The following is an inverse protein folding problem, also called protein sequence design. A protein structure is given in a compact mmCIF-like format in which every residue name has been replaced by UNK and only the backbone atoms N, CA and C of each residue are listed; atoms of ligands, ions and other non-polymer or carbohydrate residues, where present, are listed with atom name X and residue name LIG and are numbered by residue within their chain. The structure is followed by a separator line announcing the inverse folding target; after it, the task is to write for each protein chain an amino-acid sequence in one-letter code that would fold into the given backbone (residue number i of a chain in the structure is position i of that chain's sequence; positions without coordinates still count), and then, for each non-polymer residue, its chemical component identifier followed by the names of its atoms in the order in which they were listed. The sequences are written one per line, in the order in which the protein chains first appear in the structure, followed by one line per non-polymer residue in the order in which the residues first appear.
data_IF_620083660092
#
_entry.id   IF_620083660092
#
_cell.length_a   1.000
_cell.length_b   1.000
_cell.length_c   1.000
_cell.angle_alpha   90.00
_cell.angle_beta   90.00
_cell.angle_gamma   90.00
#
_symmetry.space_group_name_H-M   'P 1'
#
loop_
_entity.id
_entity.type
_entity.pdbx_description
1 polymer ?
#
# COMPACT_ATOMS: atom_id res chain seq x y z
N UNK A 1 4.72 -31.14 -1.68
CA UNK A 1 3.83 -30.15 -0.87
C UNK A 1 5.81 -29.11 -0.21
N UNK A 2 4.96 -27.94 -0.34
CA UNK A 2 6.10 -27.12 0.36
C UNK A 2 6.57 -27.28 1.79
N UNK A 3 8.14 -27.18 2.21
CA UNK A 3 8.11 -27.52 3.98
C UNK A 3 7.12 -26.40 4.64
N UNK A 4 7.01 -26.33 5.74
CA UNK A 4 5.80 -26.06 6.74
C UNK A 4 6.66 -24.31 6.80
N UNK A 5 8.27 -24.54 6.82
CA UNK A 5 9.07 -24.05 7.39
C UNK A 5 9.20 -22.35 6.98
N UNK A 6 8.94 -22.96 5.25
CA UNK A 6 8.64 -21.51 3.90
C UNK A 6 7.32 -21.19 3.91
N UNK A 7 6.74 -21.99 4.36
CA UNK A 7 5.15 -21.35 4.29
C UNK A 7 5.12 -20.02 5.37
N UNK A 8 5.46 -20.40 6.85
CA UNK A 8 5.90 -19.78 7.50
C UNK A 8 6.84 -18.20 7.46
N UNK A 9 7.99 -18.44 6.81
CA UNK A 9 8.43 -17.21 6.26
C UNK A 9 8.16 -16.64 5.02
N UNK A 10 7.68 -17.19 4.15
CA UNK A 10 6.83 -16.77 3.07
C UNK A 10 5.45 -15.62 3.83
N UNK A 11 4.95 -16.15 4.83
CA UNK A 11 3.92 -15.59 5.48
C UNK A 11 4.18 -14.19 6.41
N UNK A 12 5.57 -14.29 6.96
CA UNK A 12 5.97 -13.23 7.58
C UNK A 12 6.68 -11.92 6.54
N UNK A 13 7.12 -12.25 5.39
CA UNK A 13 7.47 -12.10 4.52
C UNK A 13 6.29 -10.83 3.95
N UNK A 14 5.04 -11.68 3.66
CA UNK A 14 3.75 -10.90 3.27
C UNK A 14 3.45 -9.91 4.18
N UNK A 15 3.46 -10.47 5.41
CA UNK A 15 3.07 -9.15 6.19
C UNK A 15 3.91 -7.82 6.62
N UNK A 16 5.22 -7.93 6.32
CA UNK A 16 5.96 -7.02 6.12
C UNK A 16 5.81 -5.68 4.79
N UNK A 17 5.27 -7.03 3.62
CA UNK A 17 5.07 -5.92 2.19
C UNK A 17 3.62 -5.69 2.97
N UNK A 18 2.78 -6.23 3.19
CA UNK A 18 1.30 -4.96 3.68
C UNK A 18 1.75 -3.78 4.49
N UNK A 19 2.57 -4.03 5.47
CA UNK A 19 2.67 -3.06 6.12
C UNK A 19 3.36 -2.02 5.71
N UNK A 20 3.80 -2.32 4.25
CA UNK A 20 4.94 -1.31 3.58
C UNK A 20 4.21 -0.75 2.61
N UNK A 21 2.94 -1.53 2.41
CA UNK A 21 1.84 -0.91 1.16
C UNK A 21 1.12 0.22 2.09
N UNK A 22 0.80 -0.35 3.29
CA UNK A 22 0.03 0.56 3.73
C UNK A 22 0.87 2.41 4.42
N UNK A 23 1.77 1.82 4.51
CA UNK A 23 2.63 2.94 5.03
C UNK A 23 3.01 4.06 3.81
N UNK A 24 3.16 3.41 2.67
CA UNK A 24 3.65 4.05 1.32
C UNK A 24 2.16 4.90 1.03
N UNK A 25 0.78 3.78 1.40
CA UNK A 25 -0.54 4.73 1.16
C UNK A 25 -0.64 6.17 2.29
N UNK A 26 -0.16 5.89 3.06
CA UNK A 26 -0.91 6.86 4.16
C UNK A 26 0.56 8.01 4.25
N UNK A 27 1.87 7.84 3.80
CA UNK A 27 3.11 9.02 3.50
C UNK A 27 2.53 9.87 2.32
N UNK A 28 2.98 11.18 2.89
CA UNK A 28 3.10 12.09 1.74
C UNK A 28 3.96 12.47 1.23
N UNK A 29 5.32 11.72 0.83
CA UNK A 29 6.32 11.66 0.29
C UNK A 29 5.85 11.05 -1.18
N UNK A 30 5.66 10.93 -1.90
CA UNK A 30 5.13 10.58 -3.35
C UNK A 30 5.84 11.15 -4.19
N UNK A 31 5.52 12.74 -4.28
CA UNK A 31 6.36 13.08 -5.11
C UNK A 31 6.82 14.72 -4.44
N UNK A 32 8.20 14.92 -4.33
CA UNK A 32 9.01 16.24 -3.51
C UNK A 32 9.04 17.27 -4.45
N UNK A 33 8.25 18.27 -4.63
CA UNK A 33 8.54 20.06 -5.66
C UNK A 33 9.54 20.46 -4.24
N UNK A 34 10.74 20.93 -5.30
CA UNK A 34 11.65 22.39 -4.47
C UNK A 34 11.57 23.16 -5.58
N UNK A 35 10.77 23.97 -4.92
CA UNK A 35 10.63 25.39 -5.84
C UNK A 35 11.82 25.94 -5.26
N UNK A 36 12.82 26.33 -6.17
CA UNK A 36 14.35 26.83 -6.11
C UNK A 36 14.01 27.92 -7.39
N UNK A 37 13.24 29.01 -7.09
CA UNK A 37 13.30 29.83 -8.46
C UNK A 37 13.03 30.85 -7.80
N UNK A 38 13.31 32.22 -8.39
CA UNK A 38 13.47 33.48 -8.54
C UNK A 38 12.19 34.65 -8.48
N UNK A 39 10.82 33.71 -8.59
CA UNK A 39 9.36 34.60 -8.82
C UNK A 39 8.43 33.87 -7.74
N UNK A 40 8.81 33.07 -6.75
CA UNK A 40 7.59 32.54 -5.83
C UNK A 40 7.69 33.20 -4.45
N UNK A 41 7.09 33.96 -3.80
CA UNK A 41 6.95 34.48 -2.94
C UNK A 41 6.77 34.01 -1.93
N UNK A 42 6.61 32.33 -1.26
CA UNK A 42 6.49 31.91 0.25
C UNK A 42 6.87 30.44 -0.14
N UNK A 43 7.39 29.56 -0.98
CA UNK A 43 7.41 27.89 -0.49
C UNK A 43 8.71 27.60 -1.16
N UNK A 44 9.63 26.60 -0.15
CA UNK A 44 10.26 25.81 -0.43
C UNK A 44 10.73 24.52 -0.68
N UNK A 45 10.00 23.94 0.29
CA UNK A 45 9.86 22.48 -0.61
C UNK A 45 8.32 22.10 -0.38
N UNK A 46 6.95 21.40 -1.26
CA UNK A 46 6.17 20.97 -1.27
C UNK A 46 6.26 19.30 -1.34
N UNK A 47 5.98 18.58 -0.48
CA UNK A 47 5.46 17.37 -0.53
C UNK A 47 4.06 16.75 -0.69
N UNK A 48 4.32 16.32 -2.13
CA UNK A 48 2.71 16.04 -2.59
C UNK A 48 2.31 14.76 -2.43
N UNK A 49 1.34 14.36 -1.51
CA UNK A 49 1.18 13.02 -0.96
C UNK A 49 -0.20 12.46 -1.51
N UNK A 50 -0.44 11.23 -1.71
CA UNK A 50 -1.66 10.80 -2.37
C UNK A 50 -2.99 11.41 -1.58
N UNK A 51 -2.83 11.35 0.27
CA UNK A 51 -4.21 11.58 0.59
C UNK A 51 -3.98 13.12 1.64
N UNK A 52 -2.69 13.71 1.67
CA UNK A 52 -2.37 14.94 1.90
C UNK A 52 -1.19 15.42 1.31
N UNK A 53 -1.56 17.25 1.14
CA UNK A 53 -0.24 17.58 0.88
C UNK A 53 0.66 18.89 1.80
N UNK A 54 1.68 18.47 2.23
CA UNK A 54 2.31 19.19 3.24
C UNK A 54 3.02 20.23 2.44
N UNK A 55 3.22 21.46 3.05
CA UNK A 55 3.91 22.36 2.75
C UNK A 55 5.35 23.06 3.46
N UNK A 56 6.27 23.22 3.55
CA UNK A 56 7.13 23.70 4.18
C UNK A 56 7.70 25.59 3.96
N UNK A 57 7.36 26.27 4.73
CA UNK A 57 7.22 27.30 4.40
C UNK A 57 9.00 27.84 5.25
N UNK A 58 9.29 28.83 4.70
CA UNK A 58 10.72 29.39 4.94
C UNK A 58 10.70 30.05 6.35
N UNK A 59 9.49 30.48 6.41
CA UNK A 59 9.11 30.95 8.40
C UNK A 59 9.38 30.14 8.83
N UNK A 60 9.78 29.12 9.03
CA UNK A 60 9.29 27.78 9.82
C UNK A 60 8.54 27.13 10.12
N UNK A 61 7.14 27.72 9.37
CA UNK A 61 5.93 26.49 9.49
C UNK A 61 5.69 25.45 8.88
N UNK A 62 5.44 24.34 9.31
CA UNK A 62 4.99 23.06 8.30
C UNK A 62 3.19 23.14 8.48
N UNK A 63 2.50 23.15 7.66
CA UNK A 63 1.05 23.51 7.04
C UNK A 63 0.98 21.57 5.93
N UNK A 64 -0.07 20.85 6.82
CA UNK A 64 -0.41 19.81 5.84
C UNK A 64 -1.94 20.44 5.75
N UNK A 65 -2.26 20.21 4.44
CA UNK A 65 -3.65 19.77 4.07
C UNK A 65 -4.18 18.73 3.16
N UNK A 66 -5.07 18.34 3.97
CA UNK A 66 -6.44 17.25 3.46
C UNK A 66 -6.61 17.46 1.96
N UNK A 67 -6.57 16.86 1.19
CA UNK A 67 -7.06 16.85 0.04
C UNK A 67 -8.80 16.10 -0.49
N UNK A 68 -10.02 17.00 0.57
CA UNK A 68 -10.69 16.63 0.39
C UNK A 68 -11.80 16.34 -1.01
N UNK A 69 -11.48 17.34 -1.76
CA UNK A 69 -12.20 17.42 -3.15
C UNK A 69 -11.48 15.92 -3.99
N UNK A 70 -12.44 15.05 -4.55
CA UNK A 70 -12.33 14.34 -5.22
C UNK A 70 -12.40 14.47 -6.45
N UNK A 71 -12.96 14.98 -6.68
CA UNK A 71 -13.47 15.68 -8.54
C UNK A 71 -12.31 16.90 -8.97
N UNK A 72 -12.10 17.76 -8.26
CA UNK A 72 -10.58 18.59 -8.26
C UNK A 72 -9.57 18.26 -8.65
N UNK A 73 -9.02 16.70 -8.33
CA UNK A 73 -8.06 16.08 -7.85
C UNK A 73 -7.59 15.19 -9.57
N UNK A 74 -6.09 15.71 -9.85
CA UNK A 74 -5.48 15.07 -11.17
C UNK A 74 -6.12 13.81 -11.19
N UNK A 75 -5.93 13.28 -12.45
CA UNK A 75 -6.25 11.92 -12.89
C UNK A 75 -5.64 11.17 -12.57
N UNK A 76 -4.13 11.13 -12.11
CA UNK A 76 -3.01 10.47 -12.63
C UNK A 76 -3.14 10.40 -10.35
N UNK A 77 -3.46 10.90 -9.88
CA UNK A 77 -3.38 10.92 -8.68
C UNK A 77 -4.84 9.97 -8.25
N UNK A 78 -5.93 10.54 -8.94
CA UNK A 78 -7.18 9.49 -8.12
C UNK A 78 -6.97 8.10 -8.06
N UNK A 79 -6.30 7.67 -9.97
CA UNK A 79 -6.31 6.24 -10.42
C UNK A 79 -4.93 5.66 -9.38
N UNK A 80 -3.98 6.73 -8.90
CA UNK A 80 -2.76 5.48 -7.88
C UNK A 80 -3.42 5.46 -6.00
N UNK A 81 -4.74 6.79 -6.24
CA UNK A 81 -5.60 6.13 -4.46
C UNK A 81 -6.22 5.06 -5.17
N UNK A 82 -6.91 4.73 -6.17
CA UNK A 82 -8.03 3.31 -6.77
C UNK A 82 -6.79 2.53 -6.27
N UNK A 83 -5.74 2.10 -7.06
CA UNK A 83 -4.87 1.21 -6.79
C UNK A 83 -4.13 0.90 -6.38
N UNK A 84 -3.62 1.31 -5.12
CA UNK A 84 -3.24 1.49 -3.43
C UNK A 84 -4.24 0.96 -3.07
N UNK A 85 -5.65 1.68 -2.56
CA UNK A 85 -6.95 0.83 -1.68
C UNK A 85 -7.14 -0.32 -2.00
N UNK A 86 -7.25 -0.74 -3.57
CA UNK A 86 -7.28 -1.77 -4.23
C UNK A 86 -6.60 -3.06 -3.20
N UNK A 87 -4.68 -2.74 -3.68
CA UNK A 87 -3.70 -3.67 -2.96
C UNK A 87 -3.90 -3.98 -1.49
N UNK A 88 -4.53 -2.89 -0.95
CA UNK A 88 -4.84 -3.20 0.73
C UNK A 88 -5.65 -4.06 0.50
N UNK A 89 -6.30 -3.51 0.15
CA UNK A 89 -8.20 -4.65 0.03
C UNK A 89 -7.65 -6.23 -0.23
N UNK A 90 -6.85 -6.48 -1.25
CA UNK A 90 -6.75 -7.68 -1.65
C UNK A 90 -5.47 -8.33 -0.88
N UNK A 91 -4.23 -7.52 -0.32
CA UNK A 91 -3.58 -7.95 0.89
C UNK A 91 -4.52 -8.32 1.91
N UNK A 92 -5.84 -7.71 2.48
CA UNK A 92 -6.36 -8.27 3.48
C UNK A 92 -6.88 -9.77 2.94
N UNK A 93 -7.66 -9.67 2.02
CA UNK A 93 -7.77 -11.07 1.71
C UNK A 93 -6.92 -12.13 1.36
N UNK A 94 -5.87 -11.91 1.49
CA UNK A 94 -4.61 -12.77 0.83
C UNK A 94 -4.56 -13.25 2.36
N UNK A 95 -4.21 -12.36 3.72
CA UNK A 95 -3.88 -12.83 4.51
C UNK A 95 -5.50 -13.85 5.26
N UNK A 96 -6.78 -13.01 5.39
CA UNK A 96 -7.39 -14.17 5.52
C UNK A 96 -7.61 -15.86 5.09
N UNK A 97 -7.31 -15.35 3.97
CA UNK A 97 -7.52 -16.72 3.19
C UNK A 97 -5.73 -17.74 3.12
N UNK A 98 -4.89 -17.46 3.32
CA UNK A 98 -3.62 -18.24 3.67
C UNK A 98 -3.74 -18.87 5.36
N UNK A 99 -4.14 -17.85 6.31
CA UNK A 99 -4.24 -18.26 7.65
C UNK A 99 -5.34 -19.03 7.66
N UNK A 100 -6.15 -18.98 6.75
CA UNK A 100 -6.87 -20.66 6.87
C UNK A 100 -6.21 -21.73 6.14
N UNK A 101 -5.91 -21.65 5.10
CA UNK A 101 -4.45 -22.62 4.48
C UNK A 101 -3.72 -22.95 5.05
N UNK A 102 -3.21 -22.36 5.91
CA UNK A 102 -1.78 -23.05 6.44
C UNK A 102 -1.72 -24.22 7.51
N UNK A 103 -1.07 -25.05 7.65
CA UNK A 103 -0.60 -26.34 8.08
C UNK A 103 -1.21 -26.18 9.76
N UNK A 104 -0.81 -25.40 10.08
CA UNK A 104 -0.91 -25.06 11.57
C UNK A 104 -2.75 -24.83 12.32
N UNK A 105 -3.22 -23.60 11.49
CA UNK A 105 -4.45 -23.33 11.49
C UNK A 105 -5.19 -24.83 10.99
N UNK A 106 -6.18 -25.24 12.74
CA UNK A 106 -7.21 -26.30 12.32
C UNK A 106 -8.71 -26.61 11.78
N UNK A 107 -8.89 -24.95 11.43
CA UNK A 107 -9.68 -24.24 10.47
C UNK A 107 -10.09 -25.21 8.99
N UNK A 108 -10.58 -25.67 8.53
CA UNK A 108 -10.19 -26.33 7.19
C UNK A 108 -10.78 -27.96 7.08
N UNK A 109 -11.23 -28.17 6.34
CA UNK A 109 -11.25 -29.31 5.58
C UNK A 109 -10.25 -29.88 5.13
N UNK A 110 -10.40 -30.89 4.16
CA UNK A 110 -9.58 -31.87 3.59
C UNK A 110 -8.24 -30.99 3.29
N UNK A 111 -6.49 -32.12 3.25
CA UNK A 111 -5.34 -31.36 2.72
C UNK A 111 -5.58 -30.78 1.50
N UNK A 112 -6.38 -31.14 0.47
CA UNK A 112 -6.51 -30.47 -0.84
C UNK A 112 -7.07 -29.18 -1.28
N UNK A 113 -8.14 -28.94 -0.23
CA UNK A 113 -8.91 -27.75 -0.06
C UNK A 113 -7.80 -26.82 0.49
N UNK A 114 -6.95 -27.36 1.47
CA UNK A 114 -6.67 -25.93 2.17
C UNK A 114 -5.25 -25.57 1.63
N UNK A 115 -4.72 -26.87 0.73
CA UNK A 115 -3.92 -26.44 -0.45
C UNK A 115 -4.29 -25.07 -1.19
N UNK A 116 -5.54 -25.67 -1.76
CA UNK A 116 -5.79 -24.40 -3.07
C UNK A 116 -6.07 -23.61 -2.25
N UNK A 117 -6.58 -22.98 -0.83
CA UNK A 117 -6.88 -22.11 -0.39
C UNK A 117 -5.32 -21.80 -0.22
N UNK A 118 -4.47 -22.33 0.42
CA UNK A 118 -2.77 -21.12 0.47
C UNK A 118 -2.69 -21.02 -1.39
N UNK A 119 -2.82 -21.66 -2.18
CA UNK A 119 -2.56 -20.97 -3.60
C UNK A 119 -2.89 -19.74 -3.91
N UNK A 120 -4.93 -20.09 -3.52
CA UNK A 120 -5.82 -18.87 -3.74
C UNK A 120 -4.96 -17.39 -3.20
N UNK A 121 -4.84 -17.72 -1.80
CA UNK A 121 -4.53 -16.42 -1.37
C UNK A 121 -2.90 -16.20 -1.44
N UNK A 122 -1.88 -16.67 -2.39
CA UNK A 122 -0.35 -16.64 -2.81
C UNK A 122 -1.17 -15.86 -3.62
N UNK A 123 -2.12 -15.84 -4.69
CA UNK A 123 -2.74 -15.57 -5.83
C UNK A 123 -3.09 -13.93 -5.31
N UNK A 124 -3.39 -13.88 -4.63
CA UNK A 124 -3.99 -12.36 -3.87
C UNK A 124 -2.76 -12.02 -3.63
N UNK A 125 -1.74 -12.04 -3.04
CA UNK A 125 -0.79 -11.84 -2.58
C UNK A 125 0.20 -10.70 -3.83
N UNK A 126 0.38 -11.71 -5.04
CA UNK A 126 0.74 -11.17 -6.44
C UNK A 126 -0.05 -10.01 -7.00
N UNK A 127 -1.16 -10.17 -6.85
CA UNK A 127 -1.68 -9.27 -7.36
C UNK A 127 -1.66 -8.03 -6.71
N UNK A 128 -2.24 -8.52 -5.19
CA UNK A 128 -1.70 -7.00 -4.40
C UNK A 128 -0.58 -6.09 -4.79
N UNK A 129 0.72 -6.99 -4.86
CA UNK A 129 2.11 -6.05 -5.01
C UNK A 129 1.90 -5.74 -7.02
N UNK A 130 1.05 -5.97 -7.49
CA UNK A 130 1.39 -5.53 -9.07
C UNK A 130 0.54 -4.45 -8.56
N UNK A 131 -0.84 -4.06 -8.21
CA UNK A 131 -1.63 -3.44 -7.53
C UNK A 131 -1.32 -2.17 -7.08
N UNK A 132 -0.48 -2.48 -6.08
CA UNK A 132 0.68 -1.95 -5.32
C UNK A 132 1.90 -0.85 -6.12
N UNK A 133 2.45 -1.78 -6.93
CA UNK A 133 3.70 -0.89 -8.05
C UNK A 133 3.10 -0.70 -9.20
N UNK A 134 1.83 -0.26 -9.81
CA UNK A 134 1.85 0.44 -10.26
C UNK A 134 1.49 1.92 -10.64
N UNK A 135 1.54 2.59 -9.40
CA UNK A 135 1.05 3.79 -8.78
C UNK A 135 2.29 4.31 -8.27
N UNK A 136 3.30 3.49 -7.95
CA UNK A 136 5.12 3.90 -7.74
C UNK A 136 5.33 4.29 -8.82
#
# INVERSE_FOLDING_TARGET
MASASLQFFAFILALFGVFGDIAATLLPNWKVNADVGSNIITAITQMQGLWMDCTWYSTGMFSCTLKYSILSLPVYIQAARSTMVLSCILSAFGICITTVGMKCTRLGGDTDSKNNACFAGGICFILAGIFGLVPT
#
